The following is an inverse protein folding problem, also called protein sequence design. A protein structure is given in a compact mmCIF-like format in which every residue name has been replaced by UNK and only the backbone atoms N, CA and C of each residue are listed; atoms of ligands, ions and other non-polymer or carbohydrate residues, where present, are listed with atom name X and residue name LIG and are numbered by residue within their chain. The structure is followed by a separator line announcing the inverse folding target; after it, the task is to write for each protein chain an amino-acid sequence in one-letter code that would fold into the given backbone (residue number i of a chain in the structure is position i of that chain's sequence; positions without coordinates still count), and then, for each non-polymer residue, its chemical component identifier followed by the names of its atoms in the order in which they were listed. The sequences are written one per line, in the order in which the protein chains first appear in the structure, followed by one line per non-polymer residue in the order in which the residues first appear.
data_IF_152189281669
#
_entry.id   IF_152189281669
#
_cell.length_a   1.000
_cell.length_b   1.000
_cell.length_c   1.000
_cell.angle_alpha   90.00
_cell.angle_beta   90.00
_cell.angle_gamma   90.00
#
_symmetry.space_group_name_H-M   'P 1'
#
loop_
_entity.id
_entity.type
_entity.pdbx_description
1 polymer ?
#
# COMPACT_ATOMS: atom_id res chain seq x y z
N UNK A 1 44.90 -6.46 43.70
CA UNK A 1 43.85 -7.32 41.92
C UNK A 1 42.93 -7.01 41.64
N UNK A 2 42.37 -6.23 40.90
CA UNK A 2 40.89 -6.53 40.50
C UNK A 2 40.92 -7.04 39.20
N UNK A 3 40.08 -7.63 38.69
CA UNK A 3 39.03 -8.25 37.42
C UNK A 3 38.16 -7.55 36.90
N UNK A 4 38.62 -7.07 36.22
CA UNK A 4 37.69 -6.11 35.25
C UNK A 4 36.99 -6.52 34.19
N UNK A 5 35.68 -7.53 34.87
CA UNK A 5 34.86 -7.59 34.02
C UNK A 5 34.76 -7.30 32.93
N UNK A 6 35.35 -7.61 31.42
CA UNK A 6 34.85 -7.01 30.58
C UNK A 6 33.29 -7.36 29.77
N UNK A 7 32.46 -6.28 29.99
CA UNK A 7 30.97 -6.50 29.61
C UNK A 7 30.67 -6.47 28.21
N UNK A 8 29.87 -7.20 27.82
CA UNK A 8 30.10 -7.81 26.31
C UNK A 8 29.34 -6.30 25.87
N UNK A 9 29.95 -5.59 25.04
CA UNK A 9 29.96 -4.30 24.57
C UNK A 9 29.32 -4.58 23.30
N UNK A 10 28.20 -4.85 22.36
CA UNK A 10 27.71 -5.23 21.18
C UNK A 10 28.68 -4.12 20.10
N UNK A 11 29.08 -4.11 18.86
CA UNK A 11 30.15 -3.40 18.26
C UNK A 11 28.61 -2.57 18.26
N UNK A 12 29.24 -0.89 18.23
CA UNK A 12 28.38 -0.29 17.56
C UNK A 12 28.57 0.06 16.09
N UNK A 13 27.36 0.28 15.39
CA UNK A 13 27.48 1.11 13.99
C UNK A 13 28.31 1.94 13.92
N UNK A 14 29.52 2.05 13.02
CA UNK A 14 30.43 3.21 13.12
C UNK A 14 29.89 4.06 11.68
N UNK A 15 28.10 3.60 10.93
CA UNK A 15 27.38 4.55 10.52
C UNK A 15 26.47 5.43 10.82
N UNK A 16 26.15 5.02 12.30
CA UNK A 16 25.55 6.04 13.00
C UNK A 16 25.46 6.54 14.26
N UNK A 17 25.28 7.79 14.29
CA UNK A 17 25.71 8.50 15.63
C UNK A 17 25.09 8.24 16.83
N UNK A 18 25.34 8.24 18.37
CA UNK A 18 25.02 8.04 19.71
C UNK A 18 23.50 8.49 19.67
N UNK A 19 22.67 9.38 19.03
CA UNK A 19 21.40 9.62 18.40
C UNK A 19 20.94 9.00 17.41
N UNK A 20 21.43 7.73 16.97
CA UNK A 20 20.68 7.25 15.57
C UNK A 20 20.71 8.26 14.52
N UNK A 21 21.39 8.95 14.45
CA UNK A 21 21.53 9.90 13.11
C UNK A 21 22.36 9.52 12.13
N UNK A 22 21.82 9.56 11.16
CA UNK A 22 22.88 8.98 10.34
C UNK A 22 24.10 9.52 9.79
N UNK A 23 25.38 8.88 9.93
CA UNK A 23 26.78 9.61 9.61
C UNK A 23 26.62 9.81 8.57
N UNK A 24 28.12 10.64 8.51
CA UNK A 24 28.23 11.80 6.85
C UNK A 24 28.97 9.97 6.23
N UNK A 25 29.35 9.46 6.36
CA UNK A 25 30.05 8.31 6.08
C UNK A 25 28.44 7.51 5.39
N UNK A 26 28.00 7.34 5.90
CA UNK A 26 26.45 6.89 5.50
C UNK A 26 25.22 7.59 4.24
N UNK A 27 25.65 9.33 4.86
CA UNK A 27 24.93 9.74 3.75
C UNK A 27 25.29 9.86 2.30
N UNK A 28 26.70 9.81 2.70
CA UNK A 28 27.78 9.78 1.19
C UNK A 28 27.53 8.26 0.18
N UNK A 29 27.45 7.51 1.02
CA UNK A 29 27.20 6.21 0.63
C UNK A 29 25.94 5.92 -0.44
N UNK A 30 25.03 6.87 0.57
CA UNK A 30 23.39 6.59 -0.16
C UNK A 30 23.11 7.62 -1.24
N UNK A 31 24.02 8.46 -1.50
CA UNK A 31 23.64 9.66 -2.81
C UNK A 31 23.39 8.91 -3.77
N UNK A 32 24.51 8.09 -4.32
CA UNK A 32 23.85 7.73 -6.12
C UNK A 32 22.74 6.50 -6.12
N UNK A 33 22.06 6.23 -5.04
CA UNK A 33 21.01 5.46 -4.82
C UNK A 33 19.73 5.83 -4.62
N UNK A 34 19.76 6.98 -3.97
CA UNK A 34 19.02 8.37 -3.67
C UNK A 34 17.83 8.50 -4.97
N UNK A 35 18.48 8.93 -5.82
CA UNK A 35 17.92 9.09 -7.55
C UNK A 35 17.01 8.18 -8.14
N UNK A 36 18.08 7.02 -7.94
CA UNK A 36 17.70 5.80 -8.60
C UNK A 36 16.33 5.33 -8.49
N UNK A 37 16.13 4.95 -7.17
CA UNK A 37 15.12 4.88 -5.76
C UNK A 37 14.00 5.70 -6.18
N UNK A 38 14.11 6.70 -6.07
CA UNK A 38 13.18 7.73 -6.24
C UNK A 38 12.47 7.44 -7.31
N UNK A 39 13.06 7.43 -8.15
CA UNK A 39 12.63 7.05 -9.99
C UNK A 39 12.20 5.40 -9.98
N UNK A 40 12.58 4.68 -9.41
CA UNK A 40 11.61 3.49 -9.37
C UNK A 40 10.33 3.62 -8.97
N UNK A 41 10.47 4.29 -7.47
CA UNK A 41 9.36 4.84 -6.77
C UNK A 41 8.40 5.38 -7.72
N UNK A 42 8.58 6.36 -8.39
CA UNK A 42 7.61 7.41 -9.04
C UNK A 42 6.82 6.65 -10.61
N UNK A 43 7.96 5.29 -10.79
CA UNK A 43 7.34 4.55 -11.92
C UNK A 43 6.22 3.82 -11.75
N UNK A 44 6.29 3.20 -10.31
CA UNK A 44 5.84 2.12 -9.65
C UNK A 44 4.44 2.97 -9.15
N UNK A 45 4.42 3.86 -8.71
CA UNK A 45 3.19 4.57 -8.19
C UNK A 45 2.74 5.37 -9.54
N UNK A 46 3.14 5.69 -10.93
CA UNK A 46 2.37 5.89 -11.77
C UNK A 46 1.62 4.76 -12.75
N UNK A 47 2.17 3.90 -12.79
CA UNK A 47 1.77 2.97 -13.09
C UNK A 47 0.65 2.15 -12.15
N UNK A 48 0.63 2.23 -10.78
CA UNK A 48 -0.41 1.54 -9.92
C UNK A 48 -1.47 2.82 -10.28
N UNK A 49 -1.42 4.12 -10.28
CA UNK A 49 -1.87 5.76 -10.41
C UNK A 49 -2.90 4.99 -12.01
N UNK A 50 -2.04 4.82 -13.19
CA UNK A 50 -2.78 4.65 -14.30
C UNK A 50 -4.07 4.17 -14.18
N UNK A 51 -3.33 3.06 -14.09
CA UNK A 51 -4.36 1.68 -14.21
C UNK A 51 -5.23 2.13 -13.20
N UNK A 52 -5.57 2.28 -11.71
CA UNK A 52 -6.55 2.86 -11.27
C UNK A 52 -7.67 3.88 -11.87
N UNK A 53 -6.73 5.09 -12.16
CA UNK A 53 -7.48 6.12 -13.05
C UNK A 53 -8.15 5.32 -14.26
N UNK A 54 -7.60 4.42 -14.97
CA UNK A 54 -8.03 3.70 -16.25
C UNK A 54 -9.29 3.02 -15.42
N UNK A 55 -9.30 2.29 -14.62
CA UNK A 55 -10.60 1.48 -14.73
C UNK A 55 -11.48 2.07 -14.17
N UNK A 56 -11.82 3.21 -13.75
CA UNK A 56 -12.75 4.15 -12.90
C UNK A 56 -13.55 4.35 -14.60
N UNK A 57 -12.46 4.89 -15.50
CA UNK A 57 -13.42 5.57 -16.68
C UNK A 57 -13.56 4.70 -17.44
N UNK A 58 -12.97 3.64 -18.11
CA UNK A 58 -13.35 2.51 -18.25
C UNK A 58 -14.38 1.55 -17.93
N UNK A 59 -14.75 1.44 -16.92
CA UNK A 59 -15.65 0.32 -16.02
C UNK A 59 -17.05 1.82 -15.94
N UNK A 60 -16.88 2.78 -15.78
CA UNK A 60 -18.09 4.04 -15.50
C UNK A 60 -19.10 3.76 -16.68
N UNK A 61 -18.85 3.42 -17.68
CA UNK A 61 -19.01 3.40 -19.01
C UNK A 61 -20.21 2.12 -19.34
N UNK A 62 -19.99 1.65 -18.21
CA UNK A 62 -20.99 0.15 -18.39
C UNK A 62 -22.57 0.16 -18.17
N UNK A 63 -23.28 0.76 -19.19
CA UNK A 63 -24.48 0.69 -19.54
C UNK A 63 -25.53 -0.52 -18.99
N UNK A 64 -25.78 -0.83 -17.77
CA UNK A 64 -26.32 -1.91 -17.48
C UNK A 64 -27.76 -1.79 -17.82
N UNK A 65 -27.96 -1.85 -18.72
CA UNK A 65 -29.37 -2.10 -19.60
C UNK A 65 -30.50 -3.26 -19.61
N UNK A 66 -29.55 -4.03 -19.86
CA UNK A 66 -29.88 -5.55 -19.90
C UNK A 66 -29.92 -6.69 -18.87
N UNK A 67 -29.67 -5.88 -17.53
CA UNK A 67 -30.02 -6.01 -16.51
C UNK A 67 -31.24 -6.10 -15.89
N UNK A 68 -31.96 -7.51 -15.84
CA UNK A 68 -33.53 -7.22 -15.46
C UNK A 68 -33.23 -6.71 -13.96
N UNK A 69 -33.29 -6.15 -13.23
CA UNK A 69 -33.52 -6.21 -11.41
C UNK A 69 -34.61 -7.23 -10.98
N UNK A 70 -34.62 -8.23 -10.53
CA UNK A 70 -35.84 -8.73 -9.74
C UNK A 70 -36.45 -7.98 -8.69
N UNK A 71 -38.06 -8.32 -8.84
CA UNK A 71 -38.48 -7.52 -7.59
C UNK A 71 -37.93 -7.30 -6.54
N UNK A 72 -37.68 -6.40 -5.40
CA UNK A 72 -37.17 -7.01 -3.69
C UNK A 72 -37.25 -8.06 -3.05
N UNK A 73 -36.82 -8.90 -2.53
CA UNK A 73 -37.03 -9.87 -2.14
C UNK A 73 -38.16 -9.82 -1.27
N UNK A 74 -39.76 -10.69 -1.50
CA UNK A 74 -41.22 -10.28 -1.65
C UNK A 74 -40.98 -10.04 0.35
N UNK A 75 -41.42 -9.07 0.34
CA UNK A 75 -41.90 -8.59 2.18
C UNK A 75 -43.62 -9.62 1.53
N UNK A 76 -43.67 -10.70 2.12
CA UNK A 76 -44.34 -11.54 1.82
C UNK A 76 -45.65 -11.19 2.64
N UNK A 77 -46.86 -10.53 1.42
CA UNK A 77 -48.38 -10.95 1.92
C UNK A 77 -48.91 -11.26 0.72
N UNK A 78 -49.17 -12.93 0.75
CA UNK A 78 -50.39 -13.62 0.50
C UNK A 78 -51.25 -12.76 -0.76
N UNK A 79 -51.08 -13.39 -1.80
CA UNK A 79 -52.66 -12.65 -2.97
C UNK A 79 -52.95 -14.52 -2.68
N UNK A 80 -54.00 -14.21 -1.72
CA UNK A 80 -54.89 -15.44 -1.81
C UNK A 80 -55.41 -15.80 -3.10
N UNK A 81 -55.93 -17.15 -3.54
CA UNK A 81 -57.28 -17.38 -3.95
C UNK A 81 -58.17 -16.52 -4.66
N UNK A 82 -58.30 -17.26 -5.82
CA UNK A 82 -59.86 -16.85 -6.66
C UNK A 82 -59.63 -15.94 -7.86
N UNK A 83 -59.77 -16.30 -8.99
CA UNK A 83 -61.21 -17.50 -9.34
C UNK A 83 -61.42 -16.88 -10.72
N UNK A 84 -61.61 -18.81 -11.88
CA UNK A 84 -62.12 -18.23 -12.89
C UNK A 84 -61.30 -17.88 -14.36
#
# INVERSE_FOLDING_TARGET
MHPTRKLFVLPRSTYYEPDQRQGASLIRARKPFLIKNVITGLVMFGITASIYVYTIRAVSQDEFEDVKVPEAPGRGVSKEVGGK
#
